data_IF_086902086864
#
_entry.id   IF_086902086864
#
_cell.length_a   1.000
_cell.length_b   1.000
_cell.length_c   1.000
_cell.angle_alpha   90.00
_cell.angle_beta   90.00
_cell.angle_gamma   90.00
#
_symmetry.space_group_name_H-M   'P 1'
#
loop_
_entity.id
_entity.type
_entity.pdbx_description
1 polymer ?
#
# COMPACT_ATOMS: atom_id res chain seq x y z
N UNK A 1 -41.90 52.87 2.16
CA UNK A 1 -40.75 51.88 2.27
C UNK A 1 -41.09 50.02 2.22
N UNK A 2 -40.46 49.45 0.47
CA UNK A 2 -40.76 48.56 -0.07
C UNK A 2 -39.73 47.81 0.97
N UNK A 3 -40.43 46.49 1.61
CA UNK A 3 -39.69 45.88 2.19
C UNK A 3 -39.29 44.80 1.42
N UNK A 4 -37.64 44.41 1.20
CA UNK A 4 -36.92 43.45 0.48
C UNK A 4 -37.54 42.02 1.14
N UNK A 5 -38.40 41.12 0.57
CA UNK A 5 -38.65 40.03 0.90
C UNK A 5 -36.95 39.25 0.28
N UNK A 6 -36.67 38.68 1.46
CA UNK A 6 -35.30 37.56 1.31
C UNK A 6 -35.91 36.57 0.88
N UNK A 7 -34.73 36.06 -0.15
CA UNK A 7 -35.68 34.47 -1.20
C UNK A 7 -34.43 33.65 -0.54
N UNK A 8 -35.41 33.16 0.22
CA UNK A 8 -34.26 32.35 0.93
C UNK A 8 -34.67 31.00 0.01
N UNK A 9 -33.00 30.64 -0.39
CA UNK A 9 -32.84 29.53 -1.76
C UNK A 9 -33.28 28.39 -0.70
N UNK A 10 -34.00 27.52 -1.46
CA UNK A 10 -33.40 25.93 -0.71
C UNK A 10 -32.78 25.22 -1.61
N UNK A 11 -31.66 24.86 -0.69
CA UNK A 11 -30.70 23.50 -0.69
C UNK A 11 -31.70 22.37 -1.13
N UNK A 12 -31.14 22.00 -2.60
CA UNK A 12 -31.76 20.30 -2.70
C UNK A 12 -31.17 19.50 -1.95
N UNK A 13 -29.82 19.57 -0.95
CA UNK A 13 -29.67 17.89 -0.77
C UNK A 13 -29.15 17.43 -1.69
N UNK A 14 -28.99 17.66 -3.18
CA UNK A 14 -28.15 16.49 -4.20
C UNK A 14 -26.61 17.08 -4.52
N UNK A 15 -25.92 17.66 -3.39
CA UNK A 15 -24.63 17.83 -3.91
C UNK A 15 -24.00 17.19 -3.62
N UNK A 16 -22.06 17.00 -4.58
CA UNK A 16 -21.72 16.02 -4.81
C UNK A 16 -20.83 16.70 -4.05
N UNK A 17 -19.82 15.96 -3.59
CA UNK A 17 -18.18 16.61 -3.70
C UNK A 17 -17.59 15.40 -4.09
N UNK A 18 -16.41 16.01 -4.89
CA UNK A 18 -15.69 15.40 -6.34
C UNK A 18 -14.15 15.95 -5.43
N UNK A 19 -13.30 15.31 -5.17
CA UNK A 19 -11.82 15.35 -5.03
C UNK A 19 -11.42 15.93 -6.36
N UNK A 20 -10.56 17.02 -6.28
CA UNK A 20 -9.34 17.51 -7.19
C UNK A 20 -8.29 17.24 -6.96
N UNK A 21 -6.96 16.23 -7.37
CA UNK A 21 -6.03 15.52 -7.06
C UNK A 21 -4.80 16.27 -7.82
N UNK A 22 -4.06 16.65 -7.55
CA UNK A 22 -2.95 16.78 -8.19
C UNK A 22 -2.39 15.38 -8.84
N UNK A 23 -1.97 16.14 -10.46
CA UNK A 23 -1.47 15.67 -10.98
C UNK A 23 0.29 16.06 -11.88
N UNK A 24 0.97 15.09 -11.94
CA UNK A 24 2.10 15.48 -12.83
C UNK A 24 2.21 15.19 -14.01
N UNK A 25 1.48 13.83 -14.30
CA UNK A 25 1.70 13.52 -15.21
C UNK A 25 0.73 12.46 -15.67
N UNK A 26 -0.04 13.26 -16.88
CA UNK A 26 -1.20 13.11 -17.05
C UNK A 26 -1.24 11.42 -17.95
N UNK A 27 -0.33 10.97 -18.63
CA UNK A 27 -0.33 9.80 -19.36
C UNK A 27 -0.26 8.98 -18.27
N UNK A 28 0.58 9.00 -17.59
CA UNK A 28 0.75 7.60 -15.96
C UNK A 28 -0.92 7.58 -15.13
N UNK A 29 -1.43 9.08 -14.95
CA UNK A 29 -2.08 8.93 -14.30
C UNK A 29 -3.48 7.87 -14.82
N UNK A 30 -3.37 8.43 -16.16
CA UNK A 30 -4.81 7.83 -17.05
C UNK A 30 -4.31 6.85 -17.05
N UNK A 31 -3.01 5.99 -17.32
CA UNK A 31 -2.82 4.23 -17.62
C UNK A 31 -3.00 3.55 -15.92
N UNK A 32 -2.74 4.24 -15.02
CA UNK A 32 -2.56 3.96 -13.68
C UNK A 32 -4.30 3.21 -13.37
N UNK A 33 -5.11 4.55 -13.41
CA UNK A 33 -6.67 4.44 -13.35
C UNK A 33 -7.61 3.79 -14.40
N UNK A 34 -6.77 3.89 -15.14
CA UNK A 34 -7.76 2.86 -16.66
C UNK A 34 -7.14 1.80 -16.17
N UNK A 35 -6.08 1.40 -15.74
CA UNK A 35 -5.83 -0.26 -15.54
C UNK A 35 -6.57 -0.62 -14.15
N UNK A 36 -7.13 -0.02 -13.33
CA UNK A 36 -7.98 -0.10 -12.31
C UNK A 36 -9.50 -0.15 -12.35
N UNK A 37 -10.12 0.49 -14.05
CA UNK A 37 -11.13 0.46 -14.78
C UNK A 37 -11.81 1.07 -14.65
N UNK A 38 -11.26 2.32 -14.18
CA UNK A 38 -11.74 3.84 -14.50
C UNK A 38 -12.15 4.06 -15.65
N UNK A 39 -13.11 4.73 -16.42
CA UNK A 39 -13.21 5.00 -17.45
C UNK A 39 -13.06 6.92 -17.10
N UNK A 40 -12.39 7.26 -18.16
CA UNK A 40 -12.06 8.88 -18.70
C UNK A 40 -12.89 9.67 -18.83
N UNK A 41 -13.93 10.33 -18.22
CA UNK A 41 -14.97 10.94 -18.41
C UNK A 41 -15.03 12.49 -19.38
N UNK A 42 -13.44 13.24 -18.87
CA UNK A 42 -13.11 14.38 -19.56
C UNK A 42 -11.93 14.44 -19.24
N UNK A 43 -11.21 14.96 -20.55
CA UNK A 43 -9.83 15.05 -20.62
C UNK A 43 -9.08 16.46 -20.82
N UNK A 44 -8.21 17.00 -20.42
CA UNK A 44 -8.00 18.17 -20.86
C UNK A 44 -6.34 18.20 -20.41
N UNK A 45 -5.16 18.60 -21.55
CA UNK A 45 -4.21 18.58 -21.21
C UNK A 45 -3.54 20.45 -21.64
N UNK A 46 -3.90 21.26 -22.37
CA UNK A 46 -3.75 22.50 -22.63
C UNK A 46 -5.56 23.12 -22.57
N UNK A 47 -5.66 24.06 -22.32
CA UNK A 47 -4.36 25.08 -22.11
C UNK A 47 -3.78 24.69 -20.69
N UNK A 48 -4.55 24.09 -19.83
CA UNK A 48 -4.30 23.61 -18.31
C UNK A 48 -4.38 22.41 -18.16
N UNK A 49 -4.30 21.56 -17.27
CA UNK A 49 -4.43 19.84 -16.98
C UNK A 49 -5.90 20.14 -16.38
N UNK A 50 -6.35 19.31 -16.45
CA UNK A 50 -7.44 18.33 -16.04
C UNK A 50 -8.17 17.34 -16.51
N UNK A 51 -8.47 16.21 -15.89
CA UNK A 51 -8.48 14.91 -16.07
C UNK A 51 -10.06 14.69 -15.32
N UNK A 52 -10.74 13.91 -15.66
CA UNK A 52 -12.13 13.38 -14.95
C UNK A 52 -12.06 11.97 -14.85
N UNK A 53 -12.09 10.97 -14.17
CA UNK A 53 -12.19 9.31 -14.22
C UNK A 53 -13.67 9.40 -12.87
N UNK A 54 -13.79 8.07 -13.56
CA UNK A 54 -15.19 7.58 -12.80
C UNK A 54 -14.98 6.19 -13.04
N UNK A 55 -15.02 5.40 -11.81
CA UNK A 55 -15.40 3.83 -11.42
C UNK A 55 -16.98 3.83 -10.74
N UNK A 56 -17.96 3.61 -11.10
CA UNK A 56 -19.10 3.29 -10.53
C UNK A 56 -19.82 4.50 -10.18
N UNK A 57 -19.98 5.07 -8.82
CA UNK A 57 -20.66 6.18 -8.09
C UNK A 57 -19.15 7.21 -7.80
N UNK A 58 -17.71 6.37 -7.91
CA UNK A 58 -16.54 7.05 -7.71
C UNK A 58 -16.02 7.90 -8.53
N UNK A 59 -15.61 9.45 -8.32
CA UNK A 59 -15.33 10.52 -9.41
C UNK A 59 -14.39 10.75 -8.64
N UNK A 60 -12.77 11.12 -9.36
CA UNK A 60 -12.30 11.42 -9.12
C UNK A 60 -11.55 12.40 -10.12
N UNK A 61 -11.25 13.79 -9.75
CA UNK A 61 -10.29 14.55 -10.78
C UNK A 61 -9.08 15.48 -10.64
N UNK A 62 -8.67 15.30 -11.13
CA UNK A 62 -7.16 15.82 -11.39
C UNK A 62 -6.80 17.07 -11.92
N UNK A 63 -6.12 17.59 -11.00
CA UNK A 63 -5.37 19.10 -11.62
C UNK A 63 -4.04 19.27 -11.90
N UNK A 64 -3.29 20.26 -12.08
CA UNK A 64 -1.72 20.44 -12.42
C UNK A 64 -1.96 20.57 -10.90
N UNK A 65 -0.59 19.20 -10.70
CA UNK A 65 0.30 18.92 -9.29
C UNK A 65 0.81 20.63 -9.19
N UNK A 66 1.66 21.05 -7.81
CA UNK A 66 2.81 22.00 -7.38
C UNK A 66 4.39 21.41 -7.96
N UNK A 67 5.22 22.48 -8.56
CA UNK A 67 5.92 22.35 -9.32
C UNK A 67 7.34 22.16 -8.27
N UNK A 68 6.87 21.58 -7.17
CA UNK A 68 7.72 21.26 -5.97
C UNK A 68 7.22 20.36 -5.34
N UNK A 69 5.77 19.12 -5.83
CA UNK A 69 5.90 17.94 -5.40
C UNK A 69 6.40 16.86 -5.48
N UNK A 70 6.97 16.55 -4.78
CA UNK A 70 8.05 15.39 -4.78
C UNK A 70 6.87 13.69 -4.37
N UNK A 71 6.70 13.01 -5.68
CA UNK A 71 5.82 12.17 -5.65
C UNK A 71 6.38 10.70 -4.58
N UNK A 72 7.87 10.73 -4.28
CA UNK A 72 8.48 9.79 -3.00
C UNK A 72 7.87 9.80 -1.75
N UNK A 73 7.52 10.93 -1.52
CA UNK A 73 6.92 11.48 0.23
C UNK A 73 5.39 11.01 0.07
N UNK A 74 4.74 11.10 -1.10
CA UNK A 74 3.65 10.21 -0.89
C UNK A 74 2.41 11.10 -0.22
N UNK A 75 2.59 12.63 -0.08
CA UNK A 75 2.30 13.28 0.14
C UNK A 75 0.97 14.14 -0.64
N UNK A 76 0.91 13.74 -1.52
CA UNK A 76 0.66 14.61 -2.32
C UNK A 76 -0.91 15.86 -2.69
N UNK A 77 -1.88 14.38 -2.09
CA UNK A 77 -3.24 14.68 -2.02
C UNK A 77 -3.81 13.57 -1.50
N UNK A 78 -4.80 13.61 -1.01
CA UNK A 78 -5.83 12.13 -0.92
C UNK A 78 -7.55 12.92 -0.75
N UNK A 79 -7.95 11.26 -0.43
CA UNK A 79 -9.77 11.77 -0.39
C UNK A 79 -10.21 10.51 0.30
N UNK A 80 -10.88 10.14 0.90
CA UNK A 80 -11.59 9.16 1.51
C UNK A 80 -12.97 8.12 0.56
N UNK A 81 -12.41 7.45 0.09
CA UNK A 81 -13.88 6.65 -0.49
C UNK A 81 -14.43 5.62 0.96
N UNK A 82 -15.56 5.88 1.41
CA UNK A 82 -16.26 5.41 2.52
C UNK A 82 -17.44 4.29 1.74
N UNK A 83 -17.22 2.84 1.97
CA UNK A 83 -17.70 2.21 1.49
C UNK A 83 -18.55 0.95 2.19
N UNK A 84 -19.48 -0.16 2.38
CA UNK A 84 -19.84 -0.46 2.90
C UNK A 84 -18.67 -2.10 3.48
N UNK A 85 -17.74 -2.57 2.56
CA UNK A 85 -16.94 -3.68 2.41
C UNK A 85 -16.13 -3.18 1.69
N UNK A 86 -14.65 -3.51 1.76
CA UNK A 86 -13.25 -2.88 0.90
C UNK A 86 -13.15 -4.14 0.37
N UNK A 87 -13.59 -5.19 0.78
CA UNK A 87 -12.53 -6.50 0.13
C UNK A 87 -13.05 -6.93 -1.50
N UNK A 88 -14.64 -6.18 -1.46
CA UNK A 88 -14.94 -6.79 -3.59
C UNK A 88 -13.68 -5.45 -3.90
N UNK A 89 -13.81 -4.29 -3.53
CA UNK A 89 -12.75 -2.85 -4.19
C UNK A 89 -11.90 -3.61 -4.29
N UNK A 90 -10.72 -4.16 -2.98
CA UNK A 90 -9.85 -4.84 -3.17
C UNK A 90 -9.70 -5.93 -4.57
N UNK A 91 -10.02 -6.64 -4.17
CA UNK A 91 -10.42 -7.91 -5.03
C UNK A 91 -10.32 -7.47 -6.54
N UNK A 92 -11.41 -6.63 -6.86
CA UNK A 92 -11.54 -6.37 -8.53
C UNK A 92 -10.28 -5.42 -8.76
N UNK A 93 -9.75 -4.48 -7.95
CA UNK A 93 -8.09 -3.62 -8.38
C UNK A 93 -7.22 -4.83 -8.94
N UNK A 94 -7.14 -5.61 -7.36
CA UNK A 94 -5.95 -6.67 -8.04
C UNK A 94 -5.95 -7.46 -9.50
N UNK A 95 -7.05 -7.79 -9.47
CA UNK A 95 -7.45 -8.46 -10.52
C UNK A 95 -7.17 -7.80 -11.80
N UNK A 96 -7.64 -6.53 -11.83
CA UNK A 96 -6.93 -5.82 -12.99
C UNK A 96 -5.71 -5.27 -13.41
N UNK A 97 -5.27 -5.38 -11.90
CA UNK A 97 -3.61 -4.98 -12.25
C UNK A 97 -2.66 -5.73 -12.34
N UNK A 98 -3.45 -7.25 -12.31
CA UNK A 98 -2.98 -8.91 -12.57
C UNK A 98 -3.48 -9.11 -13.96
N UNK A 99 -4.01 -8.31 -14.66
CA UNK A 99 -4.66 -8.29 -16.01
C UNK A 99 -3.87 -7.57 -16.54
N UNK A 100 -3.39 -6.20 -16.28
CA UNK A 100 -3.14 -5.47 -17.25
C UNK A 100 -1.46 -5.69 -17.06
N UNK A 101 -0.93 -5.45 -15.92
CA UNK A 101 0.34 -5.87 -15.69
C UNK A 101 1.22 -7.25 -15.20
N UNK A 102 0.51 -8.10 -15.50
CA UNK A 102 0.84 -9.52 -14.99
C UNK A 102 1.14 -9.92 -13.54
N UNK A 103 0.70 -9.10 -12.66
CA UNK A 103 1.28 -9.05 -11.50
C UNK A 103 0.62 -7.59 -10.39
N UNK A 104 0.67 -7.71 -9.10
CA UNK A 104 -0.35 -7.10 -8.34
C UNK A 104 0.40 -5.95 -8.04
N UNK A 105 0.93 -4.45 -8.35
CA UNK A 105 1.62 -3.11 -8.18
C UNK A 105 1.19 -3.05 -6.37
N UNK A 106 2.43 -3.96 -5.62
CA UNK A 106 2.28 -3.80 -4.47
C UNK A 106 3.12 -2.88 -3.55
N UNK A 107 4.13 -2.59 -4.43
CA UNK A 107 5.23 -2.12 -3.88
C UNK A 107 5.74 -0.84 -5.21
N UNK A 108 6.38 0.32 -4.64
CA UNK A 108 6.85 1.55 -5.39
C UNK A 108 5.37 1.98 -5.91
N UNK A 109 5.80 2.85 -6.88
CA UNK A 109 4.64 4.20 -7.14
C UNK A 109 4.28 3.68 -8.55
N UNK A 110 3.05 3.60 -9.26
CA UNK A 110 2.14 3.32 -8.51
C UNK A 110 2.07 2.37 -7.61
N UNK A 111 0.95 2.32 -6.51
CA UNK A 111 0.48 1.04 -5.73
C UNK A 111 -0.75 0.47 -5.08
N UNK A 112 -1.22 -0.67 -5.03
CA UNK A 112 -2.61 -0.62 -4.38
C UNK A 112 -1.55 -1.53 -2.65
N UNK A 113 -2.11 -1.03 -1.30
CA UNK A 113 -1.79 -1.43 -0.41
C UNK A 113 -2.30 -2.90 -0.01
N UNK A 114 -1.49 -3.95 0.55
CA UNK A 114 -2.15 -5.16 0.77
C UNK A 114 -3.35 -5.07 1.59
N UNK A 115 -4.16 -6.03 1.73
CA UNK A 115 -4.97 -6.09 1.93
C UNK A 115 -5.50 -7.55 2.74
N UNK A 116 -5.71 -7.87 4.21
CA UNK A 116 -5.97 -9.55 4.77
C UNK A 116 -7.25 -9.10 5.28
N UNK A 117 -7.95 -10.37 4.84
CA UNK A 117 -9.56 -11.10 5.63
C UNK A 117 -9.19 -10.15 6.91
N UNK A 118 -10.43 -9.22 7.44
CA UNK A 118 -10.58 -8.42 8.82
C UNK A 118 -10.18 -7.34 8.81
N UNK A 119 -9.77 -6.68 7.60
CA UNK A 119 -9.00 -5.30 7.35
C UNK A 119 -9.93 -4.31 6.97
N UNK A 120 -10.31 -3.06 7.30
CA UNK A 120 -11.80 -2.37 7.46
C UNK A 120 -11.06 -0.75 6.31
N UNK A 121 -9.57 -0.87 5.65
CA UNK A 121 -9.58 -0.24 4.67
C UNK A 121 -8.03 -0.87 3.98
N UNK A 122 -7.80 -0.10 3.01
CA UNK A 122 -7.27 -0.28 1.86
C UNK A 122 -6.80 0.88 0.97
N UNK A 123 -5.45 1.42 0.54
CA UNK A 123 -4.93 2.56 -0.17
C UNK A 123 -4.56 2.32 -1.69
N UNK A 124 -5.11 3.02 -2.43
CA UNK A 124 -4.29 3.28 -3.87
C UNK A 124 -2.95 4.51 -3.98
N UNK A 125 -2.17 4.14 -3.92
CA UNK A 125 -0.86 5.20 -4.18
C UNK A 125 -0.84 5.40 -5.65
N UNK A 126 -1.26 6.52 -5.98
CA UNK A 126 -1.22 6.67 -7.11
C UNK A 126 0.90 7.59 -8.43
N UNK A 127 0.86 7.77 -9.26
CA UNK A 127 1.69 8.09 -9.98
C UNK A 127 1.95 9.28 -8.94
N UNK A 128 1.48 10.34 -8.69
CA UNK A 128 1.68 11.23 -8.23
C UNK A 128 2.05 11.37 -6.97
N UNK A 129 1.72 10.55 -6.09
CA UNK A 129 1.57 10.06 -4.67
C UNK A 129 0.26 10.65 -4.04
N UNK A 130 -0.58 10.75 -4.73
CA UNK A 130 -1.93 10.85 -3.92
C UNK A 130 -2.17 9.81 -3.24
N UNK A 131 -3.05 9.75 -2.09
CA UNK A 131 -3.51 8.71 -1.51
C UNK A 131 -5.10 8.63 -1.93
N UNK A 132 -5.95 7.09 -2.45
CA UNK A 132 -7.20 7.66 -2.76
C UNK A 132 -7.70 5.93 -1.37
N UNK A 133 -8.13 6.43 -0.21
CA UNK A 133 -8.46 5.15 0.94
C UNK A 133 -9.42 5.15 0.53
N UNK A 134 -10.01 3.05 0.68
CA UNK A 134 -11.15 3.08 0.75
C UNK A 134 -10.99 2.68 2.44
N UNK A 135 -12.32 2.99 2.97
CA UNK A 135 -13.12 2.47 4.32
C UNK A 135 -14.22 2.08 4.14
N UNK A 136 -14.29 1.12 5.39
CA UNK A 136 -15.63 0.80 5.78
C UNK A 136 -16.46 1.82 6.30
N UNK A 137 -17.51 2.22 6.35
CA UNK A 137 -18.15 2.70 6.65
C UNK A 137 -18.11 2.61 8.75
N UNK A 138 -18.21 1.58 8.64
CA UNK A 138 -18.03 0.57 10.29
C UNK A 138 -17.02 0.76 11.37
N UNK A 139 -16.13 1.40 10.63
CA UNK A 139 -14.50 1.13 11.10
C UNK A 139 -14.60 1.69 12.07
N UNK A 140 -14.10 1.24 13.77
CA UNK A 140 -13.55 1.79 14.67
C UNK A 140 -13.32 2.97 14.61
N UNK A 141 -13.79 3.86 15.12
CA UNK A 141 -13.32 5.40 15.38
C UNK A 141 -12.48 5.72 16.02
N UNK A 142 -11.90 4.92 17.22
CA UNK A 142 -11.14 5.00 18.23
C UNK A 142 -9.76 3.98 17.96
N UNK A 143 -8.91 4.27 17.19
CA UNK A 143 -7.30 3.73 17.59
C UNK A 143 -6.34 4.11 18.38
N UNK A 144 -5.97 3.38 19.62
CA UNK A 144 -5.19 3.37 20.21
C UNK A 144 -3.48 3.70 20.12
N UNK A 145 -3.16 4.46 19.32
CA UNK A 145 -1.66 4.94 18.68
C UNK A 145 -0.69 3.97 19.81
N UNK A 146 0.16 3.75 19.40
CA UNK A 146 1.80 2.92 20.27
C UNK A 146 1.38 1.93 20.61
N UNK A 147 -0.03 1.14 20.32
CA UNK A 147 -0.54 -0.08 20.24
C UNK A 147 -1.51 -0.07 21.90
N UNK A 148 -2.47 -1.40 21.40
CA UNK A 148 -3.48 -1.27 22.80
C UNK A 148 -2.73 -1.59 24.29
N UNK A 149 -3.24 -0.42 24.97
CA UNK A 149 -3.25 -0.51 26.39
C UNK A 149 -3.18 -1.59 27.34
N UNK A 150 -3.94 -3.09 26.70
CA UNK A 150 -4.22 -4.32 27.27
C UNK A 150 -2.95 -4.89 26.49
N UNK A 151 -2.07 -4.64 26.27
CA UNK A 151 -1.18 -5.28 25.32
C UNK A 151 0.37 -4.52 25.59
N UNK A 152 0.76 -5.37 25.87
CA UNK A 152 2.84 -5.38 26.90
C UNK A 152 4.06 -6.01 25.85
N UNK A 153 4.86 -5.64 26.27
CA UNK A 153 6.37 -5.98 25.56
C UNK A 153 5.86 -6.12 23.66
N UNK A 154 6.55 -6.89 23.36
CA UNK A 154 6.52 -6.83 21.64
C UNK A 154 4.93 -7.31 21.05
N UNK A 155 3.96 -7.84 21.91
CA UNK A 155 3.12 -7.90 21.43
C UNK A 155 2.11 -6.45 21.53
N UNK A 156 2.64 -5.21 22.11
CA UNK A 156 1.63 -4.11 21.81
C UNK A 156 3.17 -3.25 20.79
N UNK A 157 4.19 -3.71 20.50
CA UNK A 157 4.73 -3.35 19.71
C UNK A 157 4.38 -3.67 17.81
N UNK A 158 3.80 -5.16 17.64
CA UNK A 158 2.98 -5.81 16.89
C UNK A 158 1.79 -4.81 16.67
N UNK A 159 0.95 -4.83 17.46
CA UNK A 159 -0.31 -3.86 17.31
C UNK A 159 -0.08 -2.86 17.31
N UNK A 160 0.73 -1.78 16.94
CA UNK A 160 1.54 -0.41 16.49
C UNK A 160 1.64 -0.08 15.66
N UNK A 161 2.76 -1.48 15.50
CA UNK A 161 3.42 -1.52 13.82
C UNK A 161 2.14 -1.44 12.53
N UNK A 162 1.30 -2.56 13.54
CA UNK A 162 -0.16 -2.90 12.38
C UNK A 162 -0.83 -1.24 12.34
N UNK A 163 -1.09 -0.67 13.29
CA UNK A 163 -1.74 0.24 13.31
C UNK A 163 -1.25 2.06 11.88
N UNK A 164 0.59 1.66 12.40
CA UNK A 164 0.99 2.65 11.53
C UNK A 164 0.81 2.03 10.24
N UNK A 165 0.68 0.72 9.30
CA UNK A 165 1.33 0.36 8.58
C UNK A 165 -0.29 0.05 7.89
N UNK A 166 -1.46 0.14 8.44
CA UNK A 166 -2.86 0.22 8.22
C UNK A 166 -3.77 1.35 8.23
N UNK A 167 -3.79 2.36 9.13
CA UNK A 167 -4.37 3.28 9.30
C UNK A 167 -3.88 4.63 9.09
N UNK A 168 -1.97 4.59 9.16
CA UNK A 168 -1.21 5.75 8.74
C UNK A 168 -0.40 5.81 7.28
N UNK A 169 -0.65 4.34 6.87
CA UNK A 169 0.18 3.75 5.83
C UNK A 169 1.62 4.24 5.23
N UNK A 170 2.46 4.35 6.98
CA UNK A 170 3.78 4.42 7.11
C UNK A 170 4.55 2.74 7.29
N UNK A 171 4.64 2.54 5.84
CA UNK A 171 5.30 1.33 6.74
C UNK A 171 7.14 1.76 7.13
N UNK A 172 7.44 2.60 7.03
CA UNK A 172 8.70 2.93 7.32
C UNK A 172 8.60 3.25 8.64
N UNK A 173 7.92 3.89 9.05
CA UNK A 173 7.67 4.29 10.89
C UNK A 173 7.07 3.12 11.23
N UNK A 174 6.22 1.80 10.70
CA UNK A 174 5.98 0.36 11.04
C UNK A 174 7.46 -0.47 11.27
N UNK A 175 8.26 -0.53 10.37
CA UNK A 175 9.35 -0.93 10.45
C UNK A 175 10.19 -0.83 11.69
N UNK A 176 10.50 0.58 12.01
CA UNK A 176 11.32 1.23 12.79
C UNK A 176 10.45 0.47 14.49
N UNK A 177 9.48 0.45 14.04
CA UNK A 177 8.41 0.52 15.62
C UNK A 177 9.44 -1.49 15.83
N UNK A 178 9.20 -2.42 14.50
CA UNK A 178 9.21 -3.60 15.04
C UNK A 178 10.72 -3.74 14.83
N UNK A 179 11.86 -2.73 14.65
CA UNK A 179 13.12 -3.30 14.32
C UNK A 179 13.65 -2.49 16.18
N UNK A 180 12.69 -1.42 16.61
CA UNK A 180 13.03 -1.53 18.44
C UNK A 180 12.39 -2.25 19.24
N UNK A 181 11.30 -2.63 18.76
CA UNK A 181 10.85 -3.21 19.50
C UNK A 181 11.04 -5.21 19.58
N UNK A 182 11.70 -5.63 18.61
CA UNK A 182 12.59 -7.02 18.46
C UNK A 182 13.76 -6.77 19.00
N UNK A 183 14.59 -5.75 18.75
CA UNK A 183 15.69 -5.42 19.85
C UNK A 183 15.72 -5.59 21.46
N UNK A 184 14.60 -4.50 21.90
CA UNK A 184 14.41 -4.37 23.38
C UNK A 184 13.34 -5.37 24.12
N UNK A 185 12.41 -5.83 23.21
CA UNK A 185 11.51 -6.91 24.22
C UNK A 185 11.83 -8.21 24.11
N UNK A 186 12.50 -8.82 22.32
CA UNK A 186 12.51 -10.08 21.73
C UNK A 186 12.56 -11.42 22.85
N UNK A 187 13.95 -10.62 23.47
CA UNK A 187 14.27 -11.70 24.77
C UNK A 187 13.88 -12.12 25.44
N UNK A 188 12.23 -11.17 25.87
CA UNK A 188 11.73 -11.95 26.61
C UNK A 188 10.02 -12.24 26.33
N UNK A 189 10.06 -11.67 25.11
CA UNK A 189 8.80 -12.10 24.20
C UNK A 189 8.64 -14.08 23.81
N UNK A 190 7.47 -14.13 23.94
CA UNK A 190 6.87 -15.66 23.50
C UNK A 190 8.23 -15.82 21.93
N UNK A 191 7.94 -16.94 21.44
CA UNK A 191 8.14 -17.63 20.98
C UNK A 191 7.54 -16.94 19.24
N UNK A 192 6.19 -17.38 19.58
CA UNK A 192 4.66 -16.59 18.46
C UNK A 192 5.07 -15.45 18.68
N UNK A 193 5.20 -14.15 19.22
CA UNK A 193 5.13 -12.93 19.40
C UNK A 193 6.24 -12.65 18.62
N UNK A 194 7.68 -13.29 18.68
CA UNK A 194 8.60 -13.01 18.01
C UNK A 194 8.07 -13.66 16.43
N UNK A 195 7.97 -14.32 16.51
CA UNK A 195 7.60 -15.28 14.80
C UNK A 195 6.60 -14.21 14.55
N UNK A 196 5.55 -13.39 14.85
CA UNK A 196 4.50 -12.59 14.31
C UNK A 196 5.17 -11.20 13.69
N UNK A 197 6.20 -10.68 14.56
CA UNK A 197 6.83 -9.79 14.67
C UNK A 197 7.60 -9.93 13.51
N UNK A 198 8.54 -10.80 13.36
CA UNK A 198 9.63 -11.25 11.96
C UNK A 198 8.76 -11.40 10.64
N UNK A 199 7.56 -12.01 10.63
CA UNK A 199 6.80 -12.04 9.67
C UNK A 199 6.42 -11.02 9.36
N UNK A 200 5.73 -9.94 10.74
CA UNK A 200 5.53 -8.56 9.91
C UNK A 200 6.55 -7.71 9.42
N UNK A 201 7.77 -7.72 10.17
CA UNK A 201 9.03 -6.96 9.27
C UNK A 201 9.41 -7.58 8.06
N UNK A 202 9.29 -8.67 7.76
CA UNK A 202 9.92 -9.01 6.22
C UNK A 202 8.48 -8.89 5.39
N UNK A 203 7.39 -8.86 5.76
CA UNK A 203 6.61 -8.17 4.91
C UNK A 203 6.66 -6.21 4.23
N UNK A 204 7.21 -6.05 5.22
CA UNK A 204 7.58 -4.48 5.43
C UNK A 204 8.63 -4.50 4.90
N UNK A 205 10.31 -5.59 4.11
CA UNK A 205 11.33 -5.74 3.28
C UNK A 205 10.81 -5.76 2.24
N UNK A 206 9.88 -6.07 2.08
CA UNK A 206 9.50 -6.57 0.56
C UNK A 206 8.74 -5.24 0.11
N UNK A 207 7.86 -4.35 0.89
CA UNK A 207 7.23 -3.30 0.15
C UNK A 207 8.51 -2.02 0.50
N UNK A 208 9.10 -2.04 0.91
CA UNK A 208 9.93 -1.11 1.22
C UNK A 208 11.61 -1.03 0.47
N UNK A 209 11.26 -2.57 0.05
CA UNK A 209 12.70 -2.60 -1.23
C UNK A 209 14.32 -3.41 -0.46
N UNK A 210 14.04 -3.64 0.96
CA UNK A 210 14.90 -3.66 1.53
C UNK A 210 15.81 -5.13 1.51
N UNK A 211 16.29 -5.67 0.39
CA UNK A 211 16.31 -6.73 0.15
C UNK A 211 17.37 -7.95 1.17
N UNK A 212 18.81 -6.48 1.51
CA UNK A 212 20.03 -7.18 2.73
C UNK A 212 19.50 -7.71 4.07
N UNK A 213 18.49 -6.95 4.80
CA UNK A 213 18.18 -7.25 5.38
C UNK A 213 16.90 -8.64 5.61
N UNK A 214 16.31 -8.33 4.38
CA UNK A 214 15.32 -10.05 4.48
C UNK A 214 16.16 -11.22 4.42
N UNK A 215 17.21 -11.47 3.90
CA UNK A 215 17.68 -13.13 4.48
C UNK A 215 18.16 -13.28 5.87
N UNK A 216 18.41 -11.86 7.04
CA UNK A 216 18.74 -12.13 8.14
C UNK A 216 17.25 -12.41 9.02
N UNK A 217 16.38 -11.53 8.81
CA UNK A 217 14.80 -12.02 9.16
C UNK A 217 14.92 -13.06 8.84
N UNK A 218 14.90 -13.75 7.75
CA UNK A 218 14.12 -15.10 7.57
C UNK A 218 14.62 -15.70 8.07
N UNK A 219 15.95 -15.77 8.18
CA UNK A 219 16.83 -17.02 9.64
C UNK A 219 16.35 -17.03 10.36
N UNK A 220 16.40 -15.65 11.14
CA UNK A 220 15.91 -15.82 12.69
C UNK A 220 14.45 -16.52 12.57
N UNK A 221 13.60 -15.85 11.96
CA UNK A 221 12.24 -16.96 11.71
C UNK A 221 12.00 -18.25 11.80
N UNK A 222 12.77 -18.60 10.92
CA UNK A 222 13.49 -20.09 10.67
C UNK A 222 13.89 -20.72 11.91
N UNK A 223 14.87 -20.06 12.48
CA UNK A 223 15.37 -21.00 13.61
C UNK A 223 14.47 -21.14 14.94
N UNK A 224 13.58 -20.10 14.67
CA UNK A 224 12.49 -20.52 15.82
C UNK A 224 11.94 -21.60 16.26
N UNK A 225 12.22 -21.99 17.26
CA UNK A 225 11.84 -23.45 18.08
C UNK A 225 10.41 -23.55 17.97
N UNK A 226 9.16 -23.31 17.15
CA UNK A 226 7.85 -23.28 16.81
C UNK A 226 7.65 -25.23 16.86
N UNK A 227 6.49 -25.09 18.11
CA UNK A 227 5.67 -26.22 17.37
C UNK A 227 4.62 -26.46 16.46
N UNK A 228 4.86 -27.89 16.48
CA UNK A 228 3.37 -27.40 15.16
C UNK A 228 2.21 -26.51 15.03
N UNK A 229 1.44 -27.09 16.30
CA UNK A 229 -0.06 -26.35 16.19
C UNK A 229 0.85 -25.02 16.38
N UNK A 230 1.77 -24.34 16.99
CA UNK A 230 2.13 -22.91 16.75
C UNK A 230 2.50 -22.37 15.47
N UNK A 231 3.13 -23.58 14.54
CA UNK A 231 3.19 -23.31 13.35
C UNK A 231 1.68 -23.40 12.37
N UNK A 232 0.93 -23.99 12.95
CA UNK A 232 -0.22 -24.20 12.22
C UNK A 232 -1.13 -22.42 12.49
N UNK A 233 -0.87 -22.61 13.89
CA UNK A 233 -1.49 -21.58 13.83
C UNK A 233 -1.07 -19.72 13.39
N UNK A 234 0.42 -19.78 13.18
CA UNK A 234 0.99 -18.49 12.40
C UNK A 234 0.88 -19.21 10.61
N UNK A 235 0.54 -19.85 10.21
CA UNK A 235 0.60 -20.25 9.22
C UNK A 235 0.30 -19.05 7.75
N UNK A 236 -0.33 -17.97 8.24
CA UNK A 236 -0.62 -17.08 6.95
C UNK A 236 0.54 -16.16 7.40
N UNK A 237 1.58 -15.79 8.86
CA UNK A 237 2.07 -15.14 8.92
C UNK A 237 3.79 -15.78 8.75
N UNK A 238 4.02 -17.32 8.24
CA UNK A 238 5.04 -18.17 7.98
C UNK A 238 4.93 -18.07 6.46
N UNK A 239 4.01 -17.26 5.69
CA UNK A 239 4.01 -17.54 4.39
C UNK A 239 4.67 -16.29 4.08
N UNK A 240 4.88 -15.44 5.23
CA UNK A 240 5.95 -13.84 4.37
C UNK A 240 6.99 -14.57 4.10
N UNK A 241 7.98 -15.35 4.94
CA UNK A 241 8.98 -16.18 4.11
C UNK A 241 9.52 -16.35 3.27
N UNK A 242 7.92 -17.59 2.05
CA UNK A 242 7.97 -17.72 1.09
C UNK A 242 8.06 -16.67 0.07
N UNK A 243 7.00 -15.68 0.97
CA UNK A 243 6.86 -14.57 -0.43
C UNK A 243 8.37 -13.49 -0.62
N UNK A 244 9.36 -13.56 0.60
CA UNK A 244 10.34 -13.27 0.45
C UNK A 244 11.52 -13.98 -0.75
N UNK A 245 11.25 -14.81 -0.54
CA UNK A 245 12.11 -16.05 -1.32
C UNK A 245 11.78 -15.34 -2.90
N UNK A 246 10.38 -15.47 -3.58
CA UNK A 246 9.76 -15.29 -4.46
C UNK A 246 10.18 -13.68 -5.28
N UNK A 247 9.99 -12.95 -3.96
CA UNK A 247 10.62 -11.65 -4.30
C UNK A 247 11.88 -11.45 -4.81
N UNK A 248 13.09 -11.98 -3.78
CA UNK A 248 14.21 -11.55 -3.94
C UNK A 248 14.88 -12.76 -5.16
N UNK A 249 13.92 -13.65 -5.63
CA UNK A 249 14.19 -14.38 -7.20
C UNK A 249 13.94 -13.78 -8.08
N UNK A 250 12.98 -12.39 -8.12
CA UNK A 250 12.70 -11.71 -9.13
C UNK A 250 13.50 -10.43 -9.47
N UNK A 251 13.95 -10.02 -8.15
CA UNK A 251 14.82 -9.06 -8.16
C UNK A 251 16.23 -9.02 -8.32
N UNK A 252 16.63 -10.22 -8.29
CA UNK A 252 18.49 -10.46 -8.42
C UNK A 252 18.54 -10.00 -10.19
N UNK A 253 19.26 -9.32 -10.61
CA UNK A 253 19.72 -8.96 -11.83
C UNK A 253 20.21 -10.06 -12.30
N UNK A 254 19.82 -10.12 -13.68
CA UNK A 254 20.23 -11.07 -14.75
C UNK A 254 21.73 -11.18 -14.89
N UNK A 255 22.46 -12.14 -14.34
CA UNK A 255 23.58 -12.60 -14.47
C UNK A 255 24.04 -11.92 -15.84
N UNK A 256 24.79 -11.34 -16.31
CA UNK A 256 25.55 -11.01 -17.72
C UNK A 256 25.89 -12.70 -18.51
N UNK A 257 25.53 -12.95 -19.24
CA UNK A 257 26.13 -13.78 -20.00
C UNK A 257 27.43 -14.14 -20.81
N UNK A 258 28.26 -14.70 -19.84
CA UNK A 258 29.59 -14.78 -20.06
C UNK A 258 29.98 -14.90 -22.04
N UNK A 259 30.85 -14.54 -22.29
CA UNK A 259 30.56 -13.97 -24.11
C UNK A 259 31.45 -15.23 -24.38
N UNK A 260 30.49 -15.52 -25.13
CA UNK A 260 31.01 -16.95 -26.17
C UNK A 260 32.55 -16.06 -26.79
N UNK A 261 32.84 -17.64 -26.22
CA UNK A 261 34.61 -18.07 -26.98
C UNK A 261 34.40 -18.17 -28.26
N UNK A 262 35.07 -17.16 -28.92
CA UNK A 262 35.11 -17.36 -30.55
C UNK A 262 35.98 -17.95 -30.52
N UNK A 263 35.99 -19.12 -31.25
CA UNK A 263 37.68 -20.03 -31.05
C UNK A 263 38.14 -19.33 -32.77
N UNK A 264 38.94 -18.91 -32.21
CA UNK A 264 40.07 -18.49 -33.30
C UNK A 264 40.59 -19.61 -33.90
N UNK A 265 39.83 -20.02 -35.15
CA UNK A 265 40.61 -21.32 -36.10
C UNK A 265 42.59 -20.36 -36.73
N UNK A 266 43.31 -20.82 -35.97
CA UNK A 266 44.46 -21.71 -36.37
C UNK A 266 44.53 -22.41 -38.19
N UNK A 267 44.41 -21.09 -38.63
CA UNK A 267 44.43 -21.76 -40.16
C UNK A 267 46.92 -21.98 -40.24
N UNK A 268 46.88 -23.26 -40.84
CA UNK A 268 48.37 -23.18 -41.03
C UNK A 268 48.39 -22.92 -42.58
#
# INVERSE_FOLDING_TARGET
MPTHATKTTTISGRETTVPLLPCISADETLAFYQALGFAVTYQMTRPYLYLALRWSDIELHFGKGSKNLDPSEENAGGCLVMVDTVEPYHRAFTEALRAKYGKVLATGRPRITRFRPGQSRFSLVDPAGNNVIFIQRDEPEELEYGGSAKLTGLAKVIDNARILREFKNDDRAAARALDIGLARFGAAATVEDKARALAARLELVIALQEATTGQSLKQQLLDLPLSEEARSHLSDELKAAERLEDWLARTRPSQPTPPKRTGASRRR
#
